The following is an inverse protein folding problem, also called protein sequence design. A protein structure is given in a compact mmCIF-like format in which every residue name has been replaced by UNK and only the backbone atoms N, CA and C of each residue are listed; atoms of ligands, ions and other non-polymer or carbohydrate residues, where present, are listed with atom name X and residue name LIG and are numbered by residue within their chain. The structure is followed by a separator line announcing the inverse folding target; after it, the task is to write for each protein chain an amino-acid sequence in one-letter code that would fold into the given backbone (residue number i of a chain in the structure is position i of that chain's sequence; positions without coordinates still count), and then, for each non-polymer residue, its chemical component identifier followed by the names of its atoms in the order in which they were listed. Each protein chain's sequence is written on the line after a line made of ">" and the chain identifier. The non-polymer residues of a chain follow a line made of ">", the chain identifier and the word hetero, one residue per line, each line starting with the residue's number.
data_IF_166729912373
#
_entry.id   IF_166729912373
#
_cell.length_a   1.000
_cell.length_b   1.000
_cell.length_c   1.000
_cell.angle_alpha   90.00
_cell.angle_beta   90.00
_cell.angle_gamma   90.00
#
_symmetry.space_group_name_H-M   'P 1'
#
loop_
_entity.id
_entity.type
_entity.pdbx_description
1 polymer ?
#
# COMPACT_ATOMS: atom_id res chain seq x y z
N UNK A 1 -8.92 2.46 22.31
CA UNK A 1 -7.58 3.43 21.85
C UNK A 1 -7.83 4.95 22.84
N UNK A 2 -6.78 4.99 23.67
CA UNK A 2 -6.45 6.18 24.24
C UNK A 2 -6.45 7.14 23.09
N UNK A 3 -7.33 8.28 23.45
CA UNK A 3 -6.41 9.59 22.52
C UNK A 3 -5.85 9.89 23.20
N UNK A 4 -4.66 10.37 22.94
CA UNK A 4 -3.58 11.23 23.54
C UNK A 4 -3.80 12.58 22.73
N UNK A 5 -3.85 14.03 23.30
CA UNK A 5 -3.96 15.30 23.01
C UNK A 5 -2.48 15.27 23.09
N UNK A 6 -1.88 16.39 22.07
CA UNK A 6 -0.40 16.64 22.07
C UNK A 6 -0.98 17.84 22.15
N UNK A 7 -0.25 18.28 23.36
CA UNK A 7 -0.23 19.71 23.92
C UNK A 7 1.52 19.87 24.65
N UNK A 8 1.76 21.25 23.75
CA UNK A 8 2.92 21.52 24.14
C UNK A 8 3.21 22.27 25.35
N UNK A 9 2.48 22.02 26.74
CA UNK A 9 2.26 22.55 28.03
C UNK A 9 2.31 21.37 28.68
N UNK A 10 1.83 20.47 28.57
CA UNK A 10 2.28 19.20 29.17
C UNK A 10 3.43 18.60 29.24
N UNK A 11 3.95 17.83 30.32
CA UNK A 11 4.94 17.00 30.06
C UNK A 11 5.06 15.72 28.96
N UNK A 12 3.76 15.09 29.33
CA UNK A 12 3.77 13.61 28.12
C UNK A 12 4.22 14.47 26.60
N UNK A 13 3.19 15.29 26.78
CA UNK A 13 3.07 16.01 25.01
C UNK A 13 4.59 16.73 24.61
N UNK A 14 5.27 17.14 25.11
CA UNK A 14 6.90 17.29 24.97
C UNK A 14 7.33 16.12 24.88
N UNK A 15 7.80 15.06 25.88
CA UNK A 15 8.41 13.92 25.41
C UNK A 15 7.58 13.07 24.23
N UNK A 16 6.53 13.59 24.02
CA UNK A 16 5.55 12.86 22.38
C UNK A 16 6.33 13.29 21.23
N UNK A 17 6.52 14.75 21.38
CA UNK A 17 7.12 15.83 20.44
C UNK A 17 8.61 15.55 20.41
N UNK A 18 9.36 15.30 21.23
CA UNK A 18 10.58 15.03 21.39
C UNK A 18 11.23 13.36 20.54
N UNK A 19 10.06 12.43 20.77
CA UNK A 19 10.27 11.11 20.18
C UNK A 19 9.85 11.24 18.38
N UNK A 20 9.11 12.02 18.18
CA UNK A 20 8.70 12.42 16.66
C UNK A 20 9.95 13.15 15.79
N UNK A 21 10.63 14.42 16.31
CA UNK A 21 11.61 14.85 15.89
C UNK A 21 12.87 13.81 15.62
N UNK A 22 12.75 12.81 16.51
CA UNK A 22 13.88 11.84 16.51
C UNK A 22 13.60 11.11 15.60
N UNK A 23 12.39 10.45 15.06
CA UNK A 23 11.81 9.49 13.89
C UNK A 23 12.27 10.19 12.65
N UNK A 24 12.25 9.01 11.78
CA UNK A 24 12.29 9.52 10.27
C UNK A 24 10.78 9.30 9.76
N UNK A 25 11.10 10.15 9.05
CA UNK A 25 9.16 9.98 8.40
C UNK A 25 8.61 8.42 7.85
N UNK A 26 10.20 7.59 7.74
CA UNK A 26 9.66 5.86 7.39
C UNK A 26 9.42 5.68 8.35
N UNK A 27 9.87 5.89 9.42
CA UNK A 27 9.83 5.37 11.13
C UNK A 27 8.12 5.81 11.34
N UNK A 28 7.87 6.96 10.87
CA UNK A 28 6.68 6.94 11.53
C UNK A 28 5.57 6.03 11.09
N UNK A 29 5.47 6.02 9.61
CA UNK A 29 4.75 5.33 8.84
C UNK A 29 5.11 4.04 8.86
N UNK A 30 6.04 3.24 9.47
CA UNK A 30 6.47 1.75 9.48
C UNK A 30 5.57 1.47 11.35
N UNK A 31 5.09 2.50 12.01
CA UNK A 31 4.21 2.08 12.77
C UNK A 31 2.80 1.76 12.84
N UNK A 32 2.28 2.51 11.39
CA UNK A 32 1.20 1.33 11.13
C UNK A 32 1.53 -0.26 11.80
N UNK A 33 0.99 -0.92 12.79
CA UNK A 33 0.79 -2.42 12.80
C UNK A 33 1.44 -2.95 11.56
N UNK A 34 1.72 -4.58 11.73
CA UNK A 34 2.30 -5.75 10.83
C UNK A 34 1.07 -5.88 10.84
N UNK A 35 0.07 -4.93 9.42
CA UNK A 35 -1.19 -5.79 8.48
C UNK A 35 -0.26 -6.85 7.62
N UNK A 36 -0.91 -7.76 7.87
CA UNK A 36 -0.38 -9.19 7.48
C UNK A 36 -0.64 -8.47 5.56
N UNK A 37 0.53 -8.49 5.16
CA UNK A 37 1.13 -8.60 3.57
C UNK A 37 -0.58 -8.21 3.16
N UNK A 38 -0.54 -7.62 1.92
CA UNK A 38 -2.30 -7.23 1.14
C UNK A 38 -1.99 -8.91 0.40
N UNK A 39 -0.80 -9.46 0.09
CA UNK A 39 -0.76 -10.95 -0.40
C UNK A 39 -1.61 -11.52 -0.22
N UNK A 40 -1.18 -11.96 1.48
CA UNK A 40 -1.57 -12.92 2.65
C UNK A 40 -3.06 -12.85 2.56
N UNK A 41 -3.82 -11.89 2.03
CA UNK A 41 -5.18 -11.57 2.74
C UNK A 41 -6.26 -11.83 1.50
N UNK A 42 -5.66 -12.06 0.12
CA UNK A 42 -6.34 -12.53 -0.96
C UNK A 42 -6.97 -13.54 -0.88
N UNK A 43 -8.12 -13.99 -1.83
CA UNK A 43 -8.57 -15.54 -1.98
C UNK A 43 -7.25 -16.17 -2.74
N UNK A 44 -7.15 -17.63 -2.56
CA UNK A 44 -6.10 -18.45 -3.70
C UNK A 44 -6.70 -18.09 -5.02
N UNK A 45 -7.77 -18.22 -5.13
CA UNK A 45 -8.27 -18.20 -6.64
C UNK A 45 -8.03 -16.65 -7.12
N UNK A 46 -7.85 -15.56 -6.48
CA UNK A 46 -7.16 -14.44 -7.16
C UNK A 46 -5.78 -14.41 -7.32
N UNK A 47 -4.70 -14.75 -6.35
CA UNK A 47 -3.31 -15.76 -6.46
C UNK A 47 -3.22 -16.29 -7.39
N UNK A 48 -3.61 -17.24 -7.93
CA UNK A 48 -3.89 -18.18 -8.75
C UNK A 48 -3.90 -16.94 -10.38
N UNK A 49 -5.11 -16.08 -9.89
CA UNK A 49 -5.31 -15.10 -11.16
C UNK A 49 -3.95 -14.31 -11.49
N UNK A 50 -3.52 -13.90 -10.38
CA UNK A 50 -2.45 -13.11 -10.86
C UNK A 50 -1.27 -13.82 -10.96
N UNK A 51 -0.89 -14.65 -10.57
CA UNK A 51 0.68 -15.67 -11.16
C UNK A 51 -0.02 -16.14 -12.45
N UNK A 52 -0.90 -16.36 -13.08
CA UNK A 52 -1.25 -16.63 -14.59
C UNK A 52 -0.84 -15.53 -15.34
N UNK A 53 -1.12 -14.33 -14.87
CA UNK A 53 -0.95 -13.13 -15.42
C UNK A 53 0.41 -12.64 -15.32
N UNK A 54 1.33 -13.03 -14.50
CA UNK A 54 3.05 -12.89 -14.59
C UNK A 54 3.07 -13.88 -15.79
N UNK A 55 2.82 -15.01 -15.57
CA UNK A 55 3.01 -16.01 -17.02
C UNK A 55 2.81 -15.80 -18.02
N UNK A 56 1.82 -15.09 -18.54
CA UNK A 56 1.15 -14.82 -19.49
C UNK A 56 2.57 -13.60 -20.62
N UNK A 57 2.83 -12.07 -19.20
CA UNK A 57 3.71 -11.55 -19.36
C UNK A 57 4.94 -11.88 -20.08
N UNK A 58 5.42 -13.52 -18.51
CA UNK A 58 7.21 -13.41 -19.82
C UNK A 58 7.09 -14.56 -20.96
N UNK A 59 5.82 -15.21 -20.91
CA UNK A 59 5.33 -16.09 -22.30
C UNK A 59 5.14 -15.19 -23.40
N UNK A 60 4.90 -13.36 -23.23
CA UNK A 60 4.51 -12.29 -24.52
C UNK A 60 3.35 -12.89 -24.91
N UNK A 61 2.25 -13.14 -24.44
CA UNK A 61 1.27 -13.30 -24.07
C UNK A 61 -0.24 -11.97 -23.84
N UNK A 62 0.86 -10.83 -24.35
CA UNK A 62 0.21 -9.60 -24.23
C UNK A 62 -0.03 -8.87 -25.29
N UNK A 63 -1.12 -7.93 -25.19
CA UNK A 63 -1.85 -7.07 -25.37
C UNK A 63 -1.10 -5.90 -25.88
N UNK A 64 -0.51 -5.26 -27.02
CA UNK A 64 0.14 -4.43 -26.96
C UNK A 64 -1.50 -2.77 -26.93
N UNK A 65 -1.05 -1.22 -26.55
CA UNK A 65 -1.72 -0.83 -25.71
C UNK A 65 -2.84 -0.35 -27.12
N UNK A 66 -1.81 0.02 -28.17
CA UNK A 66 -2.70 0.25 -29.43
C UNK A 66 -4.14 -0.38 -29.73
N UNK A 67 -3.57 -1.69 -29.17
CA UNK A 67 -4.77 -2.50 -29.90
C UNK A 67 -5.99 -2.67 -29.30
N UNK A 68 -5.77 -2.67 -27.69
CA UNK A 68 -6.64 -2.46 -26.63
C UNK A 68 -7.48 -1.04 -26.68
N UNK A 69 -6.95 0.01 -27.31
CA UNK A 69 -7.55 1.38 -26.78
C UNK A 69 -8.43 1.14 -28.03
N UNK A 70 -8.21 0.27 -29.36
CA UNK A 70 -9.37 0.28 -30.52
C UNK A 70 -10.76 -0.06 -29.72
N UNK A 71 -10.48 -1.34 -28.52
CA UNK A 71 -12.04 -1.91 -27.97
C UNK A 71 -12.94 -0.90 -27.02
N UNK A 72 -11.81 0.10 -26.76
CA UNK A 72 -12.28 1.10 -25.65
C UNK A 72 -12.68 2.23 -26.08
N UNK A 73 -12.23 2.49 -27.44
CA UNK A 73 -12.70 4.04 -28.19
C UNK A 73 -13.98 4.66 -28.28
N UNK A 74 -14.68 3.29 -28.34
CA UNK A 74 -16.37 3.77 -27.75
C UNK A 74 -17.08 4.44 -26.52
N UNK A 75 -15.95 4.36 -25.94
CA UNK A 75 -16.00 5.44 -24.56
C UNK A 75 -15.51 5.90 -24.10
N UNK A 76 -14.42 6.33 -25.12
CA UNK A 76 -13.76 7.82 -24.51
C UNK A 76 -13.87 8.92 -25.46
#
# INVERSE_FOLDING_TARGET
>A
MTKIWIDETDIAGKEAIETLKNKSFAQVIEDEEEEADWWDTIPPEERAAIDRGLKDVEEGRTTPHEEVRKIYAKWL
#
